data_IF_530511739764
#
_entry.id   IF_530511739764
#
_cell.length_a   1.000
_cell.length_b   1.000
_cell.length_c   1.000
_cell.angle_alpha   90.00
_cell.angle_beta   90.00
_cell.angle_gamma   90.00
#
_symmetry.space_group_name_H-M   'P 1'
#
loop_
_entity.id
_entity.type
_entity.pdbx_description
1 polymer ?
#
# COMPACT_ATOMS: atom_id res chain seq x y z
N UNK A 1 -6.41 -3.23 20.30
CA UNK A 1 -6.46 -4.36 19.98
C UNK A 1 -5.76 -4.27 18.36
N UNK A 2 -4.93 -4.78 18.23
CA UNK A 2 -4.18 -4.71 16.76
C UNK A 2 -5.11 -5.11 16.01
N UNK A 3 -5.49 -4.96 15.16
CA UNK A 3 -6.69 -5.31 14.06
C UNK A 3 -5.60 -6.30 13.13
N UNK A 4 -5.85 -7.19 13.29
CA UNK A 4 -5.18 -8.22 12.58
C UNK A 4 -5.92 -8.34 10.94
N UNK A 5 -5.40 -8.02 9.60
CA UNK A 5 -5.91 -8.18 8.58
C UNK A 5 -4.95 -9.42 7.76
N UNK A 6 -5.78 -10.43 7.97
CA UNK A 6 -4.90 -11.74 7.73
C UNK A 6 -4.80 -11.66 5.62
N UNK A 7 -6.50 -11.45 5.23
CA UNK A 7 -6.25 -11.38 3.97
C UNK A 7 -5.43 -10.27 3.19
N UNK A 8 -5.10 -9.54 4.07
CA UNK A 8 -4.21 -7.90 3.25
C UNK A 8 -2.66 -8.15 3.32
N UNK A 9 -2.33 -9.10 4.56
CA UNK A 9 -1.47 -9.67 4.86
C UNK A 9 -0.78 -10.75 3.77
N UNK A 10 -2.12 -11.73 3.73
CA UNK A 10 -1.74 -12.49 2.35
C UNK A 10 -1.73 -12.16 0.88
N UNK A 11 -2.04 -11.10 0.68
CA UNK A 11 -2.66 -10.60 -0.42
C UNK A 11 -1.02 -9.72 -0.69
N UNK A 12 -0.52 -9.14 0.14
CA UNK A 12 0.91 -8.43 0.37
C UNK A 12 2.19 -9.54 -0.07
N UNK A 13 2.01 -10.63 0.98
CA UNK A 13 3.41 -11.80 1.13
C UNK A 13 3.41 -12.52 -0.70
N UNK A 14 2.46 -13.06 -1.09
CA UNK A 14 2.41 -13.23 -2.78
C UNK A 14 3.22 -12.89 -3.54
N UNK A 15 3.05 -11.62 -4.25
CA UNK A 15 3.96 -10.61 -4.72
C UNK A 15 5.22 -11.24 -4.22
N UNK A 16 6.22 -10.68 -3.10
CA UNK A 16 7.51 -10.26 -2.07
C UNK A 16 7.51 -11.97 -2.73
N UNK A 17 7.09 -13.07 -2.00
CA UNK A 17 7.65 -14.38 -2.75
C UNK A 17 8.59 -14.67 -3.83
N UNK A 18 7.54 -14.35 -5.20
CA UNK A 18 7.63 -13.86 -6.82
C UNK A 18 8.79 -13.05 -6.93
N UNK A 19 9.05 -11.81 -6.61
CA UNK A 19 10.11 -11.04 -6.86
C UNK A 19 11.31 -11.50 -5.78
N UNK A 20 11.27 -12.30 -5.05
CA UNK A 20 11.94 -13.12 -4.43
C UNK A 20 12.80 -13.43 -4.94
N UNK A 21 12.14 -14.96 -5.27
CA UNK A 21 12.24 -16.08 -6.23
C UNK A 21 12.76 -15.55 -7.29
N UNK A 22 12.99 -14.32 -8.13
CA UNK A 22 13.04 -14.00 -9.34
C UNK A 22 14.21 -13.02 -9.05
N UNK A 23 15.08 -12.70 -7.61
CA UNK A 23 16.47 -11.66 -7.41
C UNK A 23 15.81 -10.75 -7.59
N UNK A 24 14.79 -9.88 -7.52
CA UNK A 24 14.10 -8.52 -8.07
C UNK A 24 14.13 -8.02 -6.65
N UNK A 25 14.68 -7.03 -6.16
CA UNK A 25 15.53 -6.11 -4.94
C UNK A 25 13.91 -5.43 -4.59
N UNK A 26 13.69 -5.31 -3.46
CA UNK A 26 12.38 -4.32 -3.04
C UNK A 26 12.50 -3.48 -1.64
N UNK A 27 11.92 -3.32 -1.02
CA UNK A 27 12.13 -3.04 0.28
C UNK A 27 11.51 -3.54 1.18
N UNK A 28 12.66 -4.29 2.13
CA UNK A 28 12.14 -5.23 2.85
C UNK A 28 11.28 -4.74 4.31
N UNK A 29 11.05 -3.65 4.62
CA UNK A 29 10.56 -3.08 6.03
C UNK A 29 9.00 -4.07 6.09
N UNK A 30 9.40 -4.23 7.41
CA UNK A 30 8.00 -4.93 8.01
C UNK A 30 6.91 -3.99 7.45
N UNK A 31 6.18 -4.76 6.75
CA UNK A 31 4.78 -4.17 6.48
C UNK A 31 3.66 -3.58 7.16
N UNK A 32 3.49 -2.25 7.30
CA UNK A 32 2.81 -1.75 8.27
C UNK A 32 1.74 -1.14 7.66
N UNK A 33 0.40 -1.53 7.54
CA UNK A 33 -0.64 -0.88 6.03
C UNK A 33 -1.41 0.67 6.83
N UNK A 34 -0.96 1.19 6.08
CA UNK A 34 -1.45 2.56 6.33
C UNK A 34 -1.81 3.06 4.76
N UNK A 35 -2.03 4.51 4.84
CA UNK A 35 -2.77 5.46 3.75
C UNK A 35 -1.48 6.94 3.83
N UNK A 36 -0.63 7.25 3.30
CA UNK A 36 -0.39 8.66 3.80
C UNK A 36 -0.97 9.53 3.22
N UNK A 37 -1.44 10.59 4.61
CA UNK A 37 -1.84 11.78 4.11
C UNK A 37 -1.20 12.75 4.17
N UNK A 38 -0.19 13.13 4.79
CA UNK A 38 0.69 14.24 4.44
C UNK A 38 1.97 13.83 5.02
N UNK A 39 3.25 14.07 3.75
CA UNK A 39 4.49 14.35 4.45
C UNK A 39 5.06 15.41 4.60
N UNK A 40 6.83 14.96 5.57
CA UNK A 40 7.06 16.25 6.66
C UNK A 40 6.35 17.23 7.12
N UNK A 41 5.07 15.76 8.06
CA UNK A 41 4.37 16.87 8.94
C UNK A 41 4.78 17.19 10.66
N UNK A 42 5.06 18.82 10.33
CA UNK A 42 5.93 19.03 11.37
C UNK A 42 5.13 19.11 12.96
N UNK A 43 3.84 19.17 12.83
CA UNK A 43 3.41 19.21 13.78
C UNK A 43 1.88 17.78 14.10
N UNK A 44 1.80 16.84 14.69
CA UNK A 44 0.90 15.95 14.34
C UNK A 44 -0.61 16.44 15.19
N UNK A 45 -1.52 16.08 14.51
CA UNK A 45 -2.91 16.21 14.99
C UNK A 45 -3.37 15.47 15.79
N UNK A 46 -3.21 15.86 17.31
CA UNK A 46 -3.18 15.85 18.87
C UNK A 46 -4.59 15.08 18.81
N UNK A 47 -5.08 13.78 19.25
CA UNK A 47 -6.65 14.12 19.91
C UNK A 47 -8.06 13.84 18.61
N UNK A 48 -7.62 14.08 17.40
CA UNK A 48 -8.73 13.82 16.61
C UNK A 48 -8.73 12.00 15.61
N UNK A 49 -10.54 12.20 16.81
CA UNK A 49 -10.40 10.80 16.22
C UNK A 49 -11.56 10.22 14.92
N UNK A 50 -10.85 10.48 13.98
CA UNK A 50 -11.53 9.79 12.74
C UNK A 50 -12.81 8.61 12.94
N UNK A 51 -13.95 8.57 12.06
CA UNK A 51 -14.38 7.25 12.16
C UNK A 51 -13.86 6.20 10.75
N UNK A 52 -13.81 5.26 11.34
CA UNK A 52 -12.88 4.29 10.64
C UNK A 52 -14.02 4.17 8.85
N UNK A 53 -13.41 4.41 7.76
CA UNK A 53 -13.81 4.23 6.67
C UNK A 53 -13.96 2.52 6.19
N UNK A 54 -15.17 2.29 5.96
CA UNK A 54 -15.34 0.47 5.72
C UNK A 54 -15.56 0.48 4.03
N UNK A 55 -14.50 -0.19 3.53
CA UNK A 55 -14.23 0.01 2.18
C UNK A 55 -13.94 -1.54 1.51
N UNK A 56 -14.54 -2.46 0.72
CA UNK A 56 -14.23 -3.15 -0.21
C UNK A 56 -13.24 -3.15 -0.98
N UNK A 57 -12.04 -4.13 -0.67
CA UNK A 57 -11.02 -3.82 -1.96
C UNK A 57 -11.69 -4.66 -3.46
N UNK A 58 -11.31 -4.40 -3.98
CA UNK A 58 -11.84 -5.39 -5.14
C UNK A 58 -11.19 -5.19 -6.03
N UNK A 59 -9.91 -5.11 -6.48
CA UNK A 59 -8.58 -4.93 -6.99
C UNK A 59 -7.23 -4.94 -6.40
N UNK A 60 -6.27 -5.38 -6.96
CA UNK A 60 -4.97 -5.17 -6.41
C UNK A 60 -4.39 -5.04 -8.15
N UNK A 61 -3.39 -3.29 -7.90
CA UNK A 61 -2.86 -2.55 -9.17
C UNK A 61 -1.96 -2.45 -8.94
N UNK A 62 -1.09 -2.62 -9.95
CA UNK A 62 0.44 -2.62 -10.09
C UNK A 62 0.54 -0.67 -10.56
N UNK A 63 1.36 -0.11 -10.01
CA UNK A 63 1.36 1.19 -10.52
C UNK A 63 2.86 1.38 -10.69
N UNK A 64 3.43 2.55 -11.61
CA UNK A 64 4.93 2.91 -11.80
C UNK A 64 4.43 4.08 -11.57
N UNK A 65 5.86 4.66 -10.45
CA UNK A 65 6.04 5.78 -9.89
C UNK A 65 7.26 6.60 -10.62
N UNK A 66 6.68 7.66 -11.30
CA UNK A 66 7.79 8.24 -12.31
C UNK A 66 7.31 10.25 -11.44
N UNK A 67 8.66 10.62 -11.49
CA UNK A 67 9.26 11.54 -10.77
C UNK A 67 9.12 12.97 -11.74
N UNK A 68 8.35 13.78 -11.34
CA UNK A 68 7.96 15.04 -12.54
C UNK A 68 8.64 16.09 -11.68
N UNK A 69 8.51 17.77 -12.68
CA UNK A 69 8.80 18.90 -11.66
C UNK A 69 7.65 18.91 -10.98
N UNK A 70 6.26 18.79 -10.70
CA UNK A 70 5.35 19.57 -10.21
C UNK A 70 5.16 17.70 -8.94
N UNK A 71 6.14 16.99 -8.96
CA UNK A 71 5.93 15.49 -7.69
C UNK A 71 5.70 14.38 -8.50
N UNK A 72 4.78 13.57 -7.95
CA UNK A 72 5.38 11.92 -8.30
C UNK A 72 3.85 11.60 -9.20
N UNK A 73 3.95 11.57 -10.28
CA UNK A 73 2.71 10.61 -10.84
C UNK A 73 2.81 9.30 -11.14
N UNK A 74 1.26 8.36 -10.70
CA UNK A 74 1.16 6.88 -10.78
C UNK A 74 0.45 6.78 -11.94
N UNK A 75 1.55 5.57 -12.53
CA UNK A 75 1.19 5.37 -14.06
C UNK A 75 0.95 3.71 -14.21
N UNK A 76 -0.78 3.28 -14.15
CA UNK A 76 -0.75 2.18 -14.10
C UNK A 76 -0.68 1.05 -15.12
N UNK A 77 0.28 0.19 -14.61
CA UNK A 77 0.77 -1.21 -15.02
C UNK A 77 0.25 -2.14 -15.49
N UNK A 78 -0.66 -2.76 -14.58
CA UNK A 78 -1.64 -3.43 -14.86
C UNK A 78 -2.97 -3.86 -13.64
N UNK A 79 -3.89 -4.49 -13.73
CA UNK A 79 -5.07 -4.50 -12.67
C UNK A 79 -5.21 -6.14 -12.38
N UNK A 80 -5.64 -6.70 -11.49
CA UNK A 80 -6.37 -7.73 -11.08
C UNK A 80 -7.20 -7.62 -9.81
N UNK A 81 -8.56 -8.94 -10.49
CA UNK A 81 -9.38 -8.78 -9.10
C UNK A 81 -9.56 -9.34 -8.51
N UNK A 82 -9.85 -9.21 -7.11
CA UNK A 82 -10.04 -10.28 -6.38
C UNK A 82 -10.92 -10.37 -5.95
N UNK A 83 -11.34 -11.87 -5.37
CA UNK A 83 -12.32 -12.48 -5.34
C UNK A 83 -13.52 -12.86 -5.99
N UNK A 84 -12.95 -13.69 -7.91
CA UNK A 84 -13.34 -13.83 -8.54
C UNK A 84 -13.02 -15.75 -8.24
#
# INVERSE_FOLDING_TARGET
MRASWPALLGLRDAPTRSLDGKGLAFDRKPFTPHVTLVRRCERGSAGVMIEAIAWQVRDLVLYESRSTTEGVRYIECGTWKLGA
#
